data_IF_177682401604
#
_entry.id   IF_177682401604
#
_cell.length_a   1.000
_cell.length_b   1.000
_cell.length_c   1.000
_cell.angle_alpha   90.00
_cell.angle_beta   90.00
_cell.angle_gamma   90.00
#
_symmetry.space_group_name_H-M   'P 1'
#
loop_
_entity.id
_entity.type
_entity.pdbx_description
1 polymer ?
#
# COMPACT_ATOMS: atom_id res chain seq x y z
N UNK A 1 26.95 9.16 -5.65
CA UNK A 1 25.18 8.43 -5.86
C UNK A 1 25.71 7.98 -3.95
N UNK A 2 24.44 9.09 -3.18
CA UNK A 2 24.12 8.86 -1.98
C UNK A 2 23.29 7.26 -1.84
N UNK A 3 23.79 6.52 -0.64
CA UNK A 3 23.31 5.27 -0.02
C UNK A 3 21.91 5.21 -0.33
N UNK A 4 21.17 5.54 -0.24
CA UNK A 4 19.18 5.83 -0.39
C UNK A 4 19.34 5.47 -1.67
N UNK A 5 19.66 6.62 -2.82
CA UNK A 5 19.61 6.35 -4.39
C UNK A 5 20.35 4.95 -4.67
N UNK A 6 21.33 4.43 -4.35
CA UNK A 6 22.15 2.96 -4.71
C UNK A 6 20.67 1.57 -4.23
N UNK A 7 20.46 2.10 -2.48
CA UNK A 7 19.30 1.01 -2.59
C UNK A 7 18.34 1.11 -2.80
N UNK A 8 17.81 2.15 -3.13
CA UNK A 8 16.26 2.56 -4.18
C UNK A 8 16.55 2.17 -5.89
N UNK A 9 17.51 2.11 -6.27
CA UNK A 9 18.06 1.21 -7.70
C UNK A 9 18.17 -0.28 -7.10
N UNK A 10 18.45 -0.64 -6.24
CA UNK A 10 19.03 -2.27 -6.19
C UNK A 10 17.50 -2.94 -5.59
N UNK A 11 16.34 -2.17 -5.40
CA UNK A 11 15.13 -2.78 -4.98
C UNK A 11 14.30 -2.39 -6.44
N UNK A 12 14.45 -1.18 -6.74
CA UNK A 12 13.86 -1.18 -8.88
C UNK A 12 14.59 -2.66 -9.52
N UNK A 13 15.70 -2.57 -9.34
CA UNK A 13 16.08 -4.07 -9.88
C UNK A 13 15.94 -5.38 -9.65
N UNK A 14 15.46 -5.66 -8.64
CA UNK A 14 15.31 -6.75 -7.62
C UNK A 14 13.07 -6.67 -8.14
N UNK A 15 12.81 -5.74 -8.24
CA UNK A 15 11.32 -5.84 -8.95
C UNK A 15 11.23 -6.71 -10.14
N UNK A 16 12.29 -5.71 -10.93
CA UNK A 16 12.26 -6.02 -12.69
C UNK A 16 12.75 -7.00 -12.80
N UNK A 17 13.88 -7.85 -11.89
CA UNK A 17 14.20 -9.35 -12.12
C UNK A 17 13.17 -10.44 -11.55
N UNK A 18 12.26 -9.92 -10.31
CA UNK A 18 11.43 -11.16 -10.16
C UNK A 18 9.90 -10.85 -11.08
N UNK A 19 10.16 -9.68 -11.32
CA UNK A 19 8.35 -9.39 -12.93
C UNK A 19 8.91 -10.49 -14.22
N UNK A 20 10.18 -10.51 -14.46
CA UNK A 20 11.09 -11.18 -15.21
C UNK A 20 11.08 -12.68 -15.52
N UNK A 21 11.41 -13.19 -13.66
CA UNK A 21 11.15 -14.39 -13.51
C UNK A 21 9.72 -15.35 -13.48
N UNK A 22 8.60 -13.98 -13.18
CA UNK A 22 7.57 -14.58 -13.03
C UNK A 22 6.81 -14.30 -15.00
N UNK A 23 7.56 -14.04 -15.96
CA UNK A 23 7.09 -13.86 -16.70
C UNK A 23 6.19 -12.88 -17.07
N UNK A 24 6.20 -11.59 -16.19
CA UNK A 24 5.30 -10.56 -16.51
C UNK A 24 6.03 -9.09 -17.50
N UNK A 25 5.67 -8.53 -17.51
CA UNK A 25 5.86 -7.46 -18.05
C UNK A 25 6.39 -6.64 -17.64
N UNK A 26 7.93 -5.94 -17.72
CA UNK A 26 8.72 -4.85 -16.64
C UNK A 26 7.77 -3.46 -16.50
N UNK A 27 7.49 -3.20 -15.56
CA UNK A 27 7.08 -2.33 -14.91
C UNK A 27 5.39 -2.42 -14.07
N UNK A 28 5.33 -4.22 -14.47
CA UNK A 28 3.54 -4.09 -13.96
C UNK A 28 4.00 -4.13 -12.59
N UNK A 29 4.33 -3.69 -11.86
CA UNK A 29 4.45 -4.12 -10.37
C UNK A 29 5.03 -2.45 -10.32
N UNK A 30 3.95 -1.84 -9.33
CA UNK A 30 4.34 -0.48 -8.85
C UNK A 30 5.28 -0.44 -7.48
N UNK A 31 6.30 0.37 -6.86
CA UNK A 31 7.02 0.36 -5.69
C UNK A 31 6.47 1.42 -5.27
N UNK A 32 5.89 1.08 -3.79
CA UNK A 32 5.38 2.04 -2.80
C UNK A 32 7.03 2.07 -2.20
N UNK A 33 7.72 2.96 -1.48
CA UNK A 33 8.43 3.19 -0.83
C UNK A 33 7.72 3.55 0.62
N UNK A 34 8.49 3.10 1.29
CA UNK A 34 7.66 3.02 2.71
C UNK A 34 9.09 4.04 3.48
N UNK A 35 8.33 5.72 3.94
CA UNK A 35 8.95 6.31 4.57
C UNK A 35 8.70 6.74 5.86
N UNK A 36 8.01 5.52 6.69
CA UNK A 36 7.52 5.85 7.92
C UNK A 36 8.68 5.91 8.82
N UNK A 37 8.95 6.65 9.90
CA UNK A 37 10.14 6.61 11.16
C UNK A 37 11.19 7.44 10.21
N UNK A 38 11.10 7.59 9.08
CA UNK A 38 12.42 8.56 8.06
C UNK A 38 12.15 9.69 7.86
N UNK A 39 12.91 10.68 7.76
CA UNK A 39 13.07 12.44 7.82
C UNK A 39 12.44 12.59 6.57
N UNK A 40 11.75 13.66 6.01
CA UNK A 40 11.32 14.40 4.94
C UNK A 40 12.68 14.48 3.83
N UNK A 41 13.86 14.57 4.62
CA UNK A 41 14.81 14.65 3.29
C UNK A 41 15.55 13.37 2.85
N UNK A 42 15.31 12.67 3.75
CA UNK A 42 15.18 10.88 2.97
C UNK A 42 14.43 10.91 2.21
N UNK A 43 13.36 10.66 1.86
CA UNK A 43 12.25 11.00 1.20
C UNK A 43 12.22 11.51 -0.39
N UNK A 44 12.81 13.04 0.01
CA UNK A 44 13.31 14.02 -1.24
C UNK A 44 14.65 13.14 -1.78
N UNK A 45 15.32 12.40 -1.13
CA UNK A 45 16.14 11.66 -1.95
C UNK A 45 16.25 10.63 -3.01
N UNK A 46 15.15 10.01 -2.66
CA UNK A 46 14.82 8.77 -3.04
C UNK A 46 13.93 9.15 -4.11
N UNK A 47 13.10 10.72 -4.15
CA UNK A 47 12.52 11.42 -4.92
C UNK A 47 12.65 11.93 -6.54
N UNK A 48 14.56 12.67 -5.66
CA UNK A 48 15.02 12.90 -6.89
C UNK A 48 15.82 12.08 -7.78
N UNK A 49 15.36 10.50 -6.96
CA UNK A 49 16.07 9.30 -8.02
C UNK A 49 14.91 9.05 -8.52
N UNK A 50 13.79 9.56 -9.08
CA UNK A 50 12.90 9.37 -10.14
C UNK A 50 11.60 8.08 -9.28
N UNK A 51 11.31 8.41 -7.66
CA UNK A 51 10.61 7.83 -7.02
C UNK A 51 9.35 8.83 -6.74
N UNK A 52 7.88 8.04 -6.93
CA UNK A 52 7.02 9.04 -6.64
C UNK A 52 5.82 8.24 -5.63
N UNK A 53 5.90 7.15 -5.93
CA UNK A 53 5.15 6.57 -4.78
C UNK A 53 5.09 6.43 -3.35
N UNK A 54 5.06 7.23 -2.60
CA UNK A 54 5.46 7.03 -1.06
C UNK A 54 3.96 6.69 0.02
N UNK A 55 4.64 5.39 0.84
CA UNK A 55 3.99 4.51 1.94
C UNK A 55 3.97 5.61 3.26
N UNK A 56 3.36 5.58 3.71
CA UNK A 56 3.35 6.14 5.04
C UNK A 56 2.13 5.25 6.02
N UNK A 57 2.63 5.45 7.67
CA UNK A 57 1.62 4.55 8.55
C UNK A 57 0.82 5.44 9.62
N UNK A 58 1.82 6.65 9.51
CA UNK A 58 1.44 7.42 10.60
C UNK A 58 1.14 9.06 10.24
N UNK A 59 -0.47 9.12 10.14
CA UNK A 59 -0.93 10.37 9.84
C UNK A 59 -0.31 11.64 10.07
N UNK A 60 0.26 11.59 11.21
CA UNK A 60 0.61 13.13 11.82
C UNK A 60 1.63 13.13 11.32
N UNK A 61 2.62 11.89 11.01
CA UNK A 61 4.14 12.51 10.86
C UNK A 61 4.15 12.35 8.86
N UNK A 62 3.36 11.81 8.46
CA UNK A 62 3.11 11.87 6.88
C UNK A 62 2.60 13.53 6.63
N UNK A 63 1.91 14.17 7.61
CA UNK A 63 1.00 15.14 7.15
C UNK A 63 2.54 16.74 7.85
N UNK A 64 3.19 16.00 8.60
CA UNK A 64 4.10 17.22 8.33
C UNK A 64 5.06 16.66 7.41
N UNK A 65 5.50 15.96 6.69
CA UNK A 65 6.47 15.54 6.09
C UNK A 65 5.85 15.88 4.67
N UNK A 66 4.64 16.22 4.06
CA UNK A 66 3.77 16.51 3.05
C UNK A 66 4.01 17.75 2.86
N UNK A 67 3.93 18.65 3.99
CA UNK A 67 3.95 19.77 4.55
C UNK A 67 5.72 20.30 3.83
N UNK A 68 6.70 19.18 4.27
CA UNK A 68 7.77 19.95 4.20
C UNK A 68 8.72 19.45 2.30
N UNK A 69 7.47 18.77 2.46
CA UNK A 69 7.96 18.35 0.57
C UNK A 69 6.92 19.01 -0.46
N UNK A 70 6.02 19.73 -0.19
CA UNK A 70 5.00 20.49 -1.03
C UNK A 70 5.43 20.64 -2.16
N UNK A 71 6.73 21.50 -2.46
CA UNK A 71 7.53 21.36 -3.54
C UNK A 71 7.32 20.09 -5.00
N UNK A 72 7.56 19.50 -3.66
CA UNK A 72 7.39 17.87 -4.40
C UNK A 72 6.59 17.42 -5.31
N UNK A 73 5.68 18.98 -5.60
CA UNK A 73 4.50 18.27 -6.27
C UNK A 73 3.87 17.11 -6.84
N UNK A 74 4.25 16.09 -7.49
CA UNK A 74 3.57 14.92 -8.28
C UNK A 74 4.21 13.51 -7.24
N UNK A 75 4.74 13.87 -5.87
CA UNK A 75 4.49 13.07 -4.98
C UNK A 75 3.07 12.17 -5.28
N UNK A 76 3.07 10.76 -5.26
CA UNK A 76 1.60 10.22 -4.74
C UNK A 76 1.61 9.79 -3.32
N UNK A 77 0.98 10.34 -2.25
CA UNK A 77 0.77 9.99 -1.28
C UNK A 77 0.04 8.59 -0.87
N UNK A 78 0.48 7.59 -0.18
CA UNK A 78 -0.14 6.09 0.35
C UNK A 78 -0.34 5.84 1.57
N UNK A 79 -1.63 6.25 2.51
CA UNK A 79 -1.63 5.60 3.88
C UNK A 79 -1.65 4.11 3.80
N UNK A 80 -0.52 3.76 4.66
CA UNK A 80 -0.59 2.61 4.55
C UNK A 80 -0.77 1.78 6.02
N UNK A 81 -1.03 2.78 6.63
CA UNK A 81 -1.12 2.67 8.18
C UNK A 81 -2.88 2.58 8.71
N UNK A 82 -3.42 2.67 9.83
CA UNK A 82 -4.58 2.45 9.94
C UNK A 82 -5.12 4.16 10.29
N UNK A 83 -5.64 4.14 9.29
CA UNK A 83 -6.55 5.37 9.80
C UNK A 83 -7.69 5.71 10.90
N UNK A 84 -7.56 6.40 11.47
CA UNK A 84 -7.82 7.09 13.04
C UNK A 84 -9.53 7.45 12.78
N UNK A 85 -10.55 7.64 13.41
CA UNK A 85 -11.83 8.61 12.47
C UNK A 85 -11.37 9.60 13.06
N UNK A 86 -10.69 10.04 13.69
CA UNK A 86 -10.50 11.91 13.73
C UNK A 86 -9.40 12.11 12.97
N UNK A 87 -9.04 10.96 12.17
CA UNK A 87 -7.60 11.68 11.24
C UNK A 87 -7.90 11.61 9.58
N UNK A 88 -9.57 10.73 9.49
CA UNK A 88 -10.29 11.06 7.96
C UNK A 88 -10.02 11.91 7.53
N UNK A 89 -10.22 13.18 7.68
CA UNK A 89 -10.75 14.75 7.15
C UNK A 89 -9.16 14.58 5.97
N UNK A 90 -7.94 14.93 7.40
CA UNK A 90 -6.94 15.05 6.77
C UNK A 90 -6.25 14.40 5.45
N UNK A 91 -6.80 13.06 5.83
CA UNK A 91 -6.10 11.99 4.66
C UNK A 91 -7.07 12.01 3.56
N UNK A 92 -8.49 12.40 3.50
CA UNK A 92 -9.84 12.89 2.19
C UNK A 92 -9.21 13.80 1.92
N UNK A 93 -8.50 15.00 2.12
CA UNK A 93 -8.14 16.36 1.38
C UNK A 93 -7.07 16.27 1.05
N UNK A 94 -5.81 15.22 1.30
CA UNK A 94 -4.89 15.42 0.66
C UNK A 94 -3.87 14.10 0.12
N UNK A 95 -4.48 13.07 0.90
CA UNK A 95 -4.02 11.39 0.51
C UNK A 95 -4.40 11.23 -1.27
N UNK A 96 -3.59 10.26 -1.72
CA UNK A 96 -4.10 9.58 -2.98
C UNK A 96 -4.45 7.88 -2.98
N UNK A 97 -3.99 7.71 -2.10
CA UNK A 97 -4.58 6.18 -2.03
C UNK A 97 -4.35 5.93 -0.15
N UNK A 98 -5.79 4.73 0.14
CA UNK A 98 -5.49 4.59 1.33
C UNK A 98 -5.76 3.07 1.04
N UNK A 99 -4.57 1.83 1.75
CA UNK A 99 -4.39 0.81 1.46
C UNK A 99 -5.11 0.08 3.13
N UNK A 100 -5.66 0.45 3.83
CA UNK A 100 -6.11 0.01 5.00
C UNK A 100 -7.96 0.08 5.47
N UNK A 101 -8.31 -0.38 4.40
CA UNK A 101 -9.99 0.00 4.75
C UNK A 101 -10.33 -1.01 5.25
N UNK A 102 -11.07 -1.61 6.41
CA UNK A 102 -11.28 -2.74 7.01
C UNK A 102 -12.68 -2.43 7.52
N UNK A 103 -13.36 -0.84 7.36
CA UNK A 103 -14.92 -0.88 8.30
C UNK A 103 -15.34 0.18 6.98
N UNK A 104 -16.90 -0.14 6.73
CA UNK A 104 -17.53 0.95 5.58
C UNK A 104 -17.55 2.29 6.54
N UNK A 105 -17.85 2.43 7.53
CA UNK A 105 -17.95 3.86 8.44
C UNK A 105 -16.43 4.33 8.05
N UNK A 106 -15.15 4.10 7.87
CA UNK A 106 -13.74 4.79 7.94
C UNK A 106 -13.92 5.03 6.06
N UNK A 107 -14.45 4.34 5.22
CA UNK A 107 -14.12 4.32 3.79
C UNK A 107 -15.59 5.78 3.52
N UNK A 108 -17.16 5.51 4.27
CA UNK A 108 -18.11 6.62 4.52
C UNK A 108 -16.95 8.31 5.04
N UNK A 109 -16.86 8.00 5.81
CA UNK A 109 -15.92 9.48 6.59
C UNK A 109 -15.25 9.81 5.31
N UNK A 110 -13.84 9.55 4.64
CA UNK A 110 -13.64 9.64 3.80
C UNK A 110 -14.76 10.20 2.24
N UNK A 111 -14.99 9.00 1.93
CA UNK A 111 -15.92 9.43 1.04
C UNK A 111 -16.69 11.07 0.83
N UNK A 112 -17.41 11.28 2.09
CA UNK A 112 -18.03 12.56 2.69
C UNK A 112 -17.37 13.78 2.97
N UNK A 113 -15.54 13.50 3.46
CA UNK A 113 -15.24 14.48 3.73
C UNK A 113 -13.58 14.62 2.28
N UNK A 114 -13.82 13.85 1.44
CA UNK A 114 -13.32 14.70 -0.02
C UNK A 114 -13.29 15.19 -0.64
N UNK A 115 -13.16 16.05 -0.79
CA UNK A 115 -13.29 17.64 -1.83
C UNK A 115 -13.52 17.43 -3.65
N UNK A 116 -14.70 18.02 -3.74
CA UNK A 116 -15.30 17.49 -4.53
C UNK A 116 -14.62 17.89 -6.26
N UNK A 117 -13.42 18.69 -5.75
CA UNK A 117 -12.39 19.04 -6.99
C UNK A 117 -11.33 18.04 -6.92
N UNK A 118 -11.26 17.42 -6.29
CA UNK A 118 -9.81 16.69 -6.06
C UNK A 118 -10.35 14.94 -6.88
N UNK A 119 -9.59 14.28 -7.57
CA UNK A 119 -10.01 12.89 -7.98
C UNK A 119 -10.66 12.15 -7.04
N UNK A 120 -11.04 10.90 -7.02
CA UNK A 120 -11.60 10.11 -5.84
C UNK A 120 -10.38 9.53 -5.53
N UNK A 121 -10.55 9.30 -4.20
CA UNK A 121 -9.21 8.63 -2.91
C UNK A 121 -9.77 7.29 -3.57
N UNK A 122 -8.22 6.82 -3.82
CA UNK A 122 -7.89 5.28 -4.26
C UNK A 122 -7.88 4.47 -2.87
N UNK A 123 -8.99 3.21 -2.79
CA UNK A 123 -9.05 2.55 -1.82
C UNK A 123 -8.61 1.41 -2.04
N UNK A 124 -8.24 0.37 -0.88
CA UNK A 124 -7.94 -1.00 -0.79
C UNK A 124 -8.71 -1.35 0.34
N UNK A 125 -9.39 -2.65 0.38
CA UNK A 125 -9.52 -3.40 1.19
C UNK A 125 -8.52 -4.35 1.88
N UNK A 126 -8.37 -3.46 3.39
CA UNK A 126 -6.73 -4.99 3.95
C UNK A 126 -7.84 -5.88 4.26
N UNK A 127 -7.12 -7.15 3.92
CA UNK A 127 -7.68 -8.13 4.72
C UNK A 127 -6.42 -9.09 5.30
N UNK A 128 -6.53 -9.16 6.80
CA UNK A 128 -6.35 -10.10 7.38
C UNK A 128 -5.82 -11.82 7.17
N UNK A 129 -5.12 -11.88 6.12
CA UNK A 129 -5.08 -13.53 5.27
C UNK A 129 -4.66 -14.03 6.24
N UNK A 130 -3.47 -14.12 7.25
CA UNK A 130 -3.00 -14.62 8.24
C UNK A 130 -3.87 -15.51 9.21
N UNK A 131 -4.91 -14.77 9.02
CA UNK A 131 -6.43 -15.28 10.11
C UNK A 131 -5.60 -14.84 11.85
N UNK A 132 -4.09 -14.26 11.94
CA UNK A 132 -4.18 -13.81 13.37
C UNK A 132 -4.90 -12.99 13.98
N UNK A 133 -4.90 -13.22 15.02
CA UNK A 133 -6.10 -12.84 16.11
C UNK A 133 -5.85 -10.69 16.17
N UNK A 134 -5.10 -10.98 16.38
CA UNK A 134 -4.37 -9.12 16.68
C UNK A 134 -3.78 -8.50 15.46
N UNK A 135 -4.18 -8.84 14.16
CA UNK A 135 -4.02 -8.31 13.10
C UNK A 135 -5.17 -7.13 12.51
N UNK A 136 -4.72 -6.28 11.83
CA UNK A 136 -5.90 -5.40 11.38
C UNK A 136 -6.31 -6.44 10.01
N UNK A 137 -7.38 -5.76 9.76
CA UNK A 137 -7.75 -6.27 8.25
C UNK A 137 -9.48 -7.15 8.32
N UNK A 138 -10.60 -7.21 7.50
CA UNK A 138 -11.16 -7.82 7.85
C UNK A 138 -10.73 -9.58 7.33
N UNK A 139 -11.51 -10.33 7.64
CA UNK A 139 -11.81 -11.88 7.45
C UNK A 139 -11.77 -11.90 5.96
N UNK A 140 -10.92 -12.52 5.32
CA UNK A 140 -11.22 -13.14 3.61
C UNK A 140 -13.04 -13.40 3.26
N UNK A 141 -13.41 -14.17 3.56
CA UNK A 141 -14.79 -14.30 3.71
C UNK A 141 -15.67 -12.87 3.73
N UNK A 142 -15.41 -11.94 3.84
CA UNK A 142 -15.72 -10.56 4.87
C UNK A 142 -15.03 -9.23 3.58
N UNK A 143 -14.09 -10.02 3.01
CA UNK A 143 -13.41 -8.71 2.19
C UNK A 143 -14.27 -8.63 0.84
N UNK A 144 -14.80 -9.26 -0.07
CA UNK A 144 -15.83 -9.13 -1.37
C UNK A 144 -17.26 -8.34 -1.02
N UNK A 145 -17.58 -8.81 0.18
CA UNK A 145 -19.02 -7.95 1.06
C UNK A 145 -18.30 -6.57 1.26
N UNK A 146 -17.44 -6.19 2.19
CA UNK A 146 -17.01 -4.90 2.43
C UNK A 146 -16.17 -3.94 1.12
N UNK A 147 -15.86 -4.39 -0.10
CA UNK A 147 -14.90 -4.31 -1.01
C UNK A 147 -16.82 -3.50 -2.05
N UNK A 148 -17.30 -4.34 -2.29
CA UNK A 148 -18.63 -3.74 -3.17
C UNK A 148 -19.51 -2.63 -1.84
N UNK A 149 -19.54 -2.80 -0.89
CA UNK A 149 -20.25 -1.75 -0.39
C UNK A 149 -19.60 -0.40 -0.36
N UNK A 150 -18.29 -0.39 -0.02
CA UNK A 150 -17.04 0.89 -0.30
C UNK A 150 -17.40 0.99 -1.88
N UNK A 151 -17.56 0.66 -2.78
CA UNK A 151 -17.19 0.67 -4.21
C UNK A 151 -18.71 1.86 -5.00
N UNK A 152 -19.75 1.59 -4.06
CA UNK A 152 -20.97 2.34 -4.20
C UNK A 152 -20.23 3.67 -3.34
N UNK A 153 -19.91 3.94 -2.94
CA UNK A 153 -19.38 5.42 -2.15
C UNK A 153 -18.73 6.66 -3.50
N UNK A 154 -19.12 7.64 -3.12
CA UNK A 154 -19.08 8.47 -4.58
C UNK A 154 -17.95 9.03 -4.81
N UNK A 155 -16.96 9.26 -3.81
CA UNK A 155 -15.71 10.02 -3.88
C UNK A 155 -14.15 9.19 -3.21
N UNK A 156 -14.48 7.90 -3.50
CA UNK A 156 -13.32 6.41 -3.04
C UNK A 156 -13.59 5.50 -4.42
N UNK A 157 -12.82 5.24 -4.84
CA UNK A 157 -12.69 4.37 -5.74
C UNK A 157 -12.17 2.81 -5.04
N UNK A 158 -12.89 2.31 -5.04
CA UNK A 158 -12.31 0.64 -4.86
C UNK A 158 -11.26 0.25 -5.98
N UNK A 159 -9.74 0.02 -5.76
CA UNK A 159 -8.81 -0.69 -6.83
C UNK A 159 -8.60 -1.82 -6.47
N UNK A 160 -8.68 -2.70 -4.98
CA UNK A 160 -8.46 -3.57 -5.11
C UNK A 160 -8.63 -3.88 -3.43
N UNK A 161 -7.66 -5.36 -3.33
CA UNK A 161 -7.17 -5.62 -1.95
C UNK A 161 -5.81 -5.54 -1.32
N UNK A 162 -5.59 -5.33 -0.54
CA UNK A 162 -4.09 -4.94 0.37
C UNK A 162 -4.06 -6.38 1.61
N UNK A 163 -2.93 -7.28 1.45
CA UNK A 163 -2.40 -7.51 2.86
C UNK A 163 -1.37 -7.39 3.25
N UNK A 164 -1.07 -7.75 4.66
CA UNK A 164 0.22 -8.10 5.38
C UNK A 164 -0.05 -10.02 5.29
N UNK A 165 1.24 -10.18 5.01
CA UNK A 165 1.53 -11.84 5.06
C UNK A 165 2.05 -11.78 6.04
N UNK A 166 1.76 -13.72 6.41
CA UNK A 166 2.81 -13.74 8.15
C UNK A 166 4.47 -13.95 8.06
N UNK A 167 5.24 -12.32 8.64
CA UNK A 167 6.34 -12.59 8.17
C UNK A 167 7.29 -13.40 8.90
N UNK A 168 6.73 -14.71 9.32
CA UNK A 168 7.26 -16.29 9.78
C UNK A 168 7.26 -17.23 9.17
N UNK A 169 6.39 -16.75 8.26
CA UNK A 169 5.42 -18.16 6.96
C UNK A 169 6.73 -18.70 6.13
N UNK A 170 6.88 -20.03 5.55
CA UNK A 170 7.40 -21.09 4.61
C UNK A 170 6.92 -20.28 3.21
N UNK A 171 7.71 -20.58 2.40
CA UNK A 171 7.52 -20.39 1.10
C UNK A 171 5.95 -20.43 0.96
N UNK A 172 5.71 -22.02 0.81
CA UNK A 172 4.35 -22.40 0.69
C UNK A 172 3.50 -22.11 1.10
N UNK A 173 3.23 -21.56 2.39
CA UNK A 173 1.96 -20.72 2.93
C UNK A 173 2.46 -19.24 2.85
N UNK A 174 3.29 -18.69 2.38
CA UNK A 174 3.06 -16.85 1.75
C UNK A 174 2.54 -17.84 -0.09
N UNK A 175 2.86 -18.66 -0.51
CA UNK A 175 2.35 -18.28 -2.02
C UNK A 175 0.48 -18.73 -1.58
N UNK A 176 0.19 -19.63 -0.66
CA UNK A 176 -1.17 -20.19 -0.17
C UNK A 176 -1.68 -18.67 -0.26
N UNK A 177 -1.27 -18.05 0.89
CA UNK A 177 -1.69 -16.52 1.66
C UNK A 177 -1.68 -15.35 0.60
N UNK A 178 -1.37 -15.33 -0.83
CA UNK A 178 -1.08 -14.78 -1.79
C UNK A 178 -2.40 -15.23 -2.79
N UNK A 179 -2.16 -16.61 -3.06
CA UNK A 179 -3.19 -17.03 -3.51
C UNK A 179 -4.35 -17.11 -3.77
N UNK A 180 -4.85 -16.99 -1.86
CA UNK A 180 -5.84 -16.80 -2.10
C UNK A 180 -6.44 -15.04 -2.36
N UNK A 181 -5.34 -14.14 -1.73
CA UNK A 181 -5.79 -12.81 -2.11
C UNK A 181 -6.03 -12.91 -4.02
N UNK A 182 -5.80 -13.26 -4.56
CA UNK A 182 -5.86 -13.54 -6.19
C UNK A 182 -6.96 -14.16 -6.52
N UNK A 183 -7.64 -14.93 -5.49
CA UNK A 183 -8.90 -15.30 -5.76
C UNK A 183 -10.04 -14.50 -5.15
N UNK A 184 -9.95 -14.06 -4.43
CA UNK A 184 -10.86 -12.67 -3.62
C UNK A 184 -11.09 -11.36 -4.94
N UNK A 185 -9.15 -11.32 -5.13
CA UNK A 185 -9.74 -10.00 -6.37
C UNK A 185 -10.44 -10.36 -7.54
N UNK A 186 -10.43 -12.05 -8.09
CA UNK A 186 -11.44 -12.50 -9.17
C UNK A 186 -12.44 -12.64 -8.71
N UNK A 187 -13.02 -12.59 -7.56
CA UNK A 187 -14.11 -13.19 -7.03
C UNK A 187 -15.18 -11.37 -6.73
N UNK A 188 -14.31 -10.46 -6.21
CA UNK A 188 -14.45 -9.04 -6.64
C UNK A 188 -14.53 -8.53 -8.27
N UNK A 189 -14.27 -9.19 -8.85
CA UNK A 189 -14.16 -8.50 -10.73
C UNK A 189 -15.82 -8.81 -10.94
N UNK A 190 -15.51 -10.26 -10.60
CA UNK A 190 -16.99 -11.11 -10.52
C UNK A 190 -18.47 -10.33 -10.25
N UNK A 191 -18.17 -9.25 -9.07
CA UNK A 191 -19.31 -8.80 -8.89
C UNK A 191 -19.28 -7.33 -9.80
N UNK A 192 -18.72 -7.36 -11.04
CA UNK A 192 -19.23 -5.80 -11.25
C UNK A 192 -18.06 -5.05 -11.12
N UNK A 193 -16.89 -5.22 -9.75
CA UNK A 193 -16.24 -3.71 -9.26
C UNK A 193 -15.11 -3.83 -10.30
N UNK A 194 -14.71 -2.31 -10.78
CA UNK A 194 -13.21 -2.52 -11.65
C UNK A 194 -12.16 -2.25 -10.82
N UNK A 195 -11.18 -3.21 -10.58
CA UNK A 195 -10.68 -3.93 -9.03
C UNK A 195 -8.98 -4.47 -9.74
N UNK A 196 -8.08 -3.91 -9.65
CA UNK A 196 -6.75 -4.00 -10.56
C UNK A 196 -5.87 -4.38 -9.81
N UNK A 197 -6.08 -4.01 -8.18
CA UNK A 197 -5.02 -4.01 -7.15
C UNK A 197 -4.70 -5.44 -6.34
N UNK A 198 -3.57 -5.77 -5.97
CA UNK A 198 -3.41 -6.32 -5.27
C UNK A 198 -2.40 -5.63 -4.77
N UNK A 199 -2.27 -4.79 -3.38
CA UNK A 199 -1.25 -4.71 -2.41
C UNK A 199 -0.53 -5.42 -1.55
N UNK A 200 0.67 -5.98 -1.80
CA UNK A 200 0.94 -7.47 -1.45
C UNK A 200 2.81 -7.67 -1.27
N UNK A 201 3.19 -8.31 -0.19
CA UNK A 201 4.85 -7.99 -0.84
C UNK A 201 5.63 -6.88 -0.03
N UNK A 202 6.52 -7.34 0.59
CA UNK A 202 7.47 -6.42 1.48
C UNK A 202 9.00 -6.89 0.88
N UNK A 203 10.38 -6.56 1.86
CA UNK A 203 11.20 -6.98 1.41
C UNK A 203 11.76 -8.11 1.65
N UNK A 204 11.19 -8.81 2.39
CA UNK A 204 11.49 -10.56 2.55
C UNK A 204 10.42 -11.36 1.55
N UNK A 205 9.45 -11.18 1.55
CA UNK A 205 8.49 -11.74 0.44
C UNK A 205 8.55 -11.41 -0.69
N UNK A 206 8.63 -10.09 -1.53
CA UNK A 206 8.93 -9.66 -2.25
C UNK A 206 8.51 -10.47 -3.73
N UNK A 207 9.74 -11.07 -4.03
CA UNK A 207 9.91 -12.29 -5.16
C UNK A 207 8.40 -12.98 -5.27
N UNK A 208 7.96 -13.81 -4.46
CA UNK A 208 6.93 -14.50 -3.68
C UNK A 208 5.80 -13.83 -4.36
N UNK A 209 5.25 -13.00 -3.79
CA UNK A 209 4.03 -11.81 -4.13
C UNK A 209 4.08 -11.34 -5.14
N UNK A 210 5.15 -10.72 -5.84
CA UNK A 210 5.26 -10.93 -7.30
C UNK A 210 5.04 -12.43 -8.86
N UNK A 211 5.42 -13.23 -8.12
CA UNK A 211 5.47 -14.06 -8.83
C UNK A 211 3.91 -15.01 -8.32
N UNK A 212 3.20 -14.43 -7.41
CA UNK A 212 1.61 -14.36 -7.09
C UNK A 212 0.79 -13.39 -7.52
N UNK A 213 1.71 -12.24 -8.30
CA UNK A 213 0.42 -11.95 -9.01
C UNK A 213 0.47 -10.15 -7.97
N UNK A 214 1.41 -9.79 -7.27
CA UNK A 214 1.14 -8.52 -6.74
C UNK A 214 1.26 -7.37 -7.80
N UNK A 215 0.90 -6.45 -7.73
CA UNK A 215 0.64 -4.87 -8.26
C UNK A 215 1.51 -3.48 -7.81
N UNK A 216 1.19 -3.98 -6.43
CA UNK A 216 1.95 -3.12 -5.68
C UNK A 216 2.93 -3.05 -4.15
N UNK A 217 4.05 -3.54 -4.46
CA UNK A 217 4.72 -4.00 -3.11
C UNK A 217 5.50 -2.55 -2.58
N UNK A 218 4.82 -2.84 -0.70
CA UNK A 218 6.02 -2.04 -0.45
C UNK A 218 7.06 -2.05 0.72
N UNK A 219 8.04 -1.00 0.21
CA UNK A 219 9.50 -1.63 0.50
C UNK A 219 9.75 0.09 0.98
N UNK A 220 10.50 -0.61 2.60
CA UNK A 220 10.89 -0.02 3.50
C UNK A 220 12.48 -0.08 3.65
N UNK A 221 12.71 -0.60 4.78
CA UNK A 221 13.99 -0.90 5.15
C UNK A 221 14.96 -1.22 3.81
N UNK A 222 14.98 -2.00 3.04
CA UNK A 222 15.77 -2.24 1.99
C UNK A 222 15.97 -0.55 0.95
N UNK A 223 15.64 -0.03 1.06
CA UNK A 223 15.52 1.48 0.83
C UNK A 223 16.63 2.40 1.39
N UNK A 224 15.64 2.54 2.61
CA UNK A 224 15.75 3.70 4.10
C UNK A 224 17.02 3.25 4.92
N UNK A 225 17.23 1.78 5.36
CA UNK A 225 17.82 1.24 6.20
C UNK A 225 16.93 0.78 7.29
N UNK A 226 17.55 0.11 8.07
CA UNK A 226 17.37 0.04 9.74
C UNK A 226 16.74 1.08 10.45
N UNK A 227 15.46 0.38 10.96
CA UNK A 227 15.16 2.06 12.20
C UNK A 227 15.75 1.95 13.40
N UNK A 228 16.37 2.49 13.77
CA UNK A 228 16.73 3.36 15.00
C UNK A 228 16.17 3.39 15.86
N UNK A 229 15.07 2.11 16.19
CA UNK A 229 14.10 2.55 17.65
C UNK A 229 15.35 2.41 18.83
N UNK A 230 14.95 4.17 19.63
CA UNK A 230 15.47 4.73 21.18
C UNK A 230 15.20 3.23 21.52
N UNK A 231 16.26 2.89 22.44
CA UNK A 231 15.92 1.55 23.19
C UNK A 231 14.92 2.24 24.44
N UNK A 232 13.85 1.99 24.69
CA UNK A 232 12.87 1.94 25.86
C UNK A 232 13.82 1.30 27.15
#
# INVERSE_FOLDING_TARGET
MNILQHNYQQVKAAITAAEAAAGRPAGSVALVAVGKTFPAADIRTVYAAGQRDFGENYIQEWAAKADELADCADIVWHIIGQVQSNKTRQVAERAHWVHTIERLKTAQRLSDQRPDDMPPLQVCIEVNIAAEPNKHGVAPEEAVALACAVAALPRVQVRGLMCVAEAAAGEAALRAQFGQMQQLLAQLQAQGVAADVLSMGMSADMAIAVASGATHVRVGSAIFGARDYPQR
#
